data_IF_445038588294
#
_entry.id   IF_445038588294
#
_cell.length_a   1.000
_cell.length_b   1.000
_cell.length_c   1.000
_cell.angle_alpha   90.00
_cell.angle_beta   90.00
_cell.angle_gamma   90.00
#
_symmetry.space_group_name_H-M   'P 1'
#
loop_
_entity.id
_entity.type
_entity.pdbx_description
1 polymer ?
#
# COMPACT_ATOMS: atom_id res chain seq x y z
N UNK A 1 -0.91 3.18 10.37
CA UNK A 1 -1.36 3.55 8.87
C UNK A 1 -0.86 2.71 7.95
N UNK A 2 -1.74 1.53 7.44
CA UNK A 2 -1.45 0.38 6.93
C UNK A 2 -1.53 0.39 5.39
N UNK A 3 -0.91 -0.57 4.40
CA UNK A 3 -1.28 -0.72 3.11
C UNK A 3 -2.87 -1.36 3.73
N UNK A 4 -3.55 -0.83 3.15
CA UNK A 4 -5.05 -1.83 2.89
C UNK A 4 -4.53 -3.36 1.68
N UNK A 5 -4.61 -4.08 2.71
CA UNK A 5 -4.36 -5.28 2.29
C UNK A 5 -5.06 -5.66 0.78
N UNK A 6 -3.82 -4.97 -0.31
CA UNK A 6 -4.21 -4.80 -1.04
C UNK A 6 -4.27 -6.23 -1.88
N UNK A 7 -5.18 -7.04 -2.48
CA UNK A 7 -5.31 -8.17 -3.25
C UNK A 7 -4.07 -8.25 -4.03
N UNK A 8 -3.51 -9.27 -4.13
CA UNK A 8 -2.19 -9.31 -4.85
C UNK A 8 -2.24 -8.59 -6.83
N UNK A 9 -3.80 -9.41 -7.16
CA UNK A 9 -4.08 -8.77 -9.20
C UNK A 9 -4.00 -6.80 -8.86
N UNK A 10 -4.36 -6.14 -7.58
CA UNK A 10 -4.35 -4.93 -7.59
C UNK A 10 -3.25 -4.74 -7.49
N UNK A 11 -1.96 -5.15 -6.70
CA UNK A 11 -0.91 -5.26 -6.98
C UNK A 11 -0.08 -4.89 -8.20
N UNK A 12 -0.41 -6.48 -9.12
CA UNK A 12 0.47 -6.59 -9.98
C UNK A 12 -0.75 -5.22 -10.91
N UNK A 13 -1.67 -5.12 -10.98
CA UNK A 13 -2.46 -4.21 -12.09
C UNK A 13 -1.21 -3.09 -11.36
N UNK A 14 -0.93 -2.13 -10.46
CA UNK A 14 -0.51 -0.97 -10.37
C UNK A 14 1.04 -0.89 -11.10
N UNK A 15 1.47 -2.70 -10.71
CA UNK A 15 3.04 -2.28 -11.42
C UNK A 15 2.76 -2.64 -12.50
N UNK A 16 1.67 -2.92 -13.30
CA UNK A 16 1.96 -3.39 -14.85
C UNK A 16 1.69 -2.00 -15.31
N UNK A 17 0.71 -0.88 -14.62
CA UNK A 17 0.58 0.12 -15.33
C UNK A 17 2.06 1.44 -15.57
N UNK A 18 3.22 1.26 -14.24
CA UNK A 18 4.08 1.77 -13.92
C UNK A 18 5.21 1.02 -14.79
N UNK A 19 5.27 -0.30 -15.77
CA UNK A 19 6.28 -1.09 -16.37
C UNK A 19 6.27 -0.44 -17.48
N UNK A 20 4.60 0.02 -17.64
CA UNK A 20 4.72 0.38 -18.73
C UNK A 20 5.06 1.88 -19.53
N UNK A 21 5.55 2.49 -18.45
CA UNK A 21 6.13 3.65 -18.55
C UNK A 21 7.64 3.70 -18.10
N UNK A 22 8.01 3.04 -17.22
CA UNK A 22 9.06 2.89 -16.70
C UNK A 22 9.91 1.71 -17.05
N UNK A 23 10.98 1.28 -17.57
CA UNK A 23 11.45 -0.27 -17.88
C UNK A 23 12.35 -0.38 -16.47
N UNK A 24 12.82 -0.25 -15.52
CA UNK A 24 13.12 -0.79 -14.47
C UNK A 24 12.23 -0.45 -13.21
N UNK A 25 11.59 -1.47 -12.67
CA UNK A 25 10.64 -1.55 -11.45
C UNK A 25 10.73 -2.45 -10.54
N UNK A 26 11.08 -1.76 -9.11
CA UNK A 26 11.16 -2.54 -7.78
C UNK A 26 10.41 -1.69 -6.95
N UNK A 27 9.99 -3.02 -6.15
CA UNK A 27 9.54 -2.89 -4.93
C UNK A 27 10.10 -3.15 -3.84
N UNK A 28 9.91 -2.23 -2.40
CA UNK A 28 10.31 -2.38 -1.30
C UNK A 28 9.54 -1.77 -0.42
N UNK A 29 9.54 -2.58 0.98
CA UNK A 29 9.03 -1.90 2.38
C UNK A 29 9.35 -0.59 2.40
N UNK A 30 8.67 0.20 2.48
CA UNK A 30 8.55 1.79 3.33
C UNK A 30 8.72 1.95 4.50
N UNK A 31 7.86 0.74 5.26
CA UNK A 31 7.28 1.14 6.88
C UNK A 31 6.58 -0.52 6.69
N UNK A 32 6.77 -0.98 8.33
CA UNK A 32 6.22 -2.29 8.86
C UNK A 32 4.57 -1.97 8.23
N UNK A 33 4.14 -2.96 7.30
CA UNK A 33 3.28 -3.08 6.23
C UNK A 33 2.83 -2.34 5.18
N UNK A 34 3.70 -1.56 4.93
CA UNK A 34 3.72 -0.51 3.45
C UNK A 34 4.99 -1.20 2.43
N UNK A 35 4.25 -1.06 1.51
CA UNK A 35 5.23 -1.01 0.09
C UNK A 35 4.89 0.13 -0.47
N UNK A 36 6.54 0.98 -1.65
CA UNK A 36 6.46 1.38 -2.30
C UNK A 36 6.91 0.66 -3.52
N UNK A 37 6.38 1.27 -4.57
CA UNK A 37 6.40 0.87 -6.48
C UNK A 37 7.56 2.10 -6.93
N UNK A 38 8.66 2.03 -7.00
CA UNK A 38 9.85 2.47 -7.69
C UNK A 38 9.71 2.25 -9.34
N UNK A 39 9.84 2.95 -10.09
CA UNK A 39 9.57 3.23 -11.47
C UNK A 39 11.16 4.07 -12.00
N UNK A 40 11.91 3.84 -12.89
CA UNK A 40 12.83 4.27 -13.24
C UNK A 40 13.09 4.13 -15.18
N UNK A 41 13.62 5.41 -15.62
CA UNK A 41 14.22 5.20 -16.87
C UNK A 41 15.83 4.64 -17.48
N UNK A 42 16.46 4.28 -15.85
CA UNK A 42 17.46 3.66 -15.95
C UNK A 42 17.88 2.13 -15.13
N UNK A 43 18.54 1.67 -15.28
CA UNK A 43 18.34 0.87 -14.16
C UNK A 43 18.76 1.07 -12.68
N UNK A 44 18.42 0.58 -11.71
CA UNK A 44 19.10 0.83 -10.31
C UNK A 44 19.85 0.72 -10.04
N UNK A 45 21.33 1.45 -9.24
CA UNK A 45 22.25 1.48 -9.19
C UNK A 45 22.78 1.47 -7.71
N UNK A 46 22.62 0.77 -6.65
CA UNK A 46 22.85 0.90 -5.28
C UNK A 46 24.43 1.17 -4.54
N UNK A 47 25.31 2.58 -4.59
CA UNK A 47 26.09 2.89 -3.91
C UNK A 47 26.61 2.43 -2.59
N UNK A 48 27.27 1.44 -1.94
CA UNK A 48 27.11 1.25 -0.53
C UNK A 48 27.71 2.51 0.32
N UNK A 49 28.79 3.32 -0.55
CA UNK A 49 29.22 4.42 -0.26
C UNK A 49 28.05 6.24 0.43
N UNK A 50 26.80 5.77 -0.98
CA UNK A 50 25.98 6.71 -0.78
C UNK A 50 24.72 6.36 0.47
N UNK A 51 24.63 5.04 0.77
CA UNK A 51 24.03 4.70 1.72
C UNK A 51 24.89 4.79 2.82
N UNK A 52 25.72 4.65 3.11
CA UNK A 52 26.80 4.97 4.70
C UNK A 52 26.46 6.59 4.92
N UNK A 53 26.29 6.99 3.92
CA UNK A 53 26.12 8.95 3.98
C UNK A 53 24.66 8.95 4.42
N UNK A 54 24.13 8.45 4.16
CA UNK A 54 22.72 8.56 4.03
C UNK A 54 21.85 8.04 5.15
N UNK A 55 22.00 6.38 5.66
CA UNK A 55 21.37 6.06 6.85
C UNK A 55 22.08 5.42 7.88
N UNK A 56 24.05 5.74 7.53
CA UNK A 56 24.55 5.32 8.60
C UNK A 56 24.41 5.70 9.96
N UNK A 57 25.15 5.63 10.84
CA UNK A 57 24.99 6.33 12.02
C UNK A 57 25.56 7.84 11.83
N UNK A 58 26.00 8.22 11.48
CA UNK A 58 26.52 10.32 11.45
C UNK A 58 25.64 10.33 9.49
N UNK A 59 24.93 9.56 9.29
CA UNK A 59 24.15 10.01 8.17
C UNK A 59 23.26 10.86 8.13
N UNK A 60 22.37 11.64 6.94
CA UNK A 60 21.72 12.87 7.01
C UNK A 60 20.14 12.12 7.79
N UNK A 61 20.14 11.11 7.91
CA UNK A 61 18.92 10.11 8.17
C UNK A 61 19.20 9.73 9.53
N UNK A 62 20.29 9.49 10.04
CA UNK A 62 20.95 8.35 11.08
C UNK A 62 20.05 8.30 12.08
N UNK A 63 19.45 9.27 13.08
CA UNK A 63 18.58 8.99 13.83
C UNK A 63 16.90 8.64 13.22
N UNK A 64 16.47 9.26 12.12
CA UNK A 64 15.10 8.96 11.67
C UNK A 64 15.07 7.22 11.14
N UNK A 65 16.48 6.88 10.71
CA UNK A 65 16.64 5.79 10.13
C UNK A 65 17.00 4.33 10.91
N UNK A 66 16.88 4.35 12.25
CA UNK A 66 16.31 3.71 13.14
C UNK A 66 14.54 3.58 13.16
N UNK A 67 14.05 5.17 13.84
CA UNK A 67 13.12 5.01 13.98
C UNK A 67 12.19 4.81 13.00
N UNK A 68 12.29 5.34 11.95
CA UNK A 68 10.95 4.64 11.16
C UNK A 68 11.48 3.83 10.44
N UNK A 69 12.49 3.79 9.71
CA UNK A 69 12.65 2.27 9.31
C UNK A 69 13.64 1.22 9.83
N UNK A 70 13.99 1.02 10.91
CA UNK A 70 14.11 -0.30 11.84
C UNK A 70 15.78 -0.73 11.26
N UNK A 71 16.71 0.13 10.60
CA UNK A 71 17.47 0.03 10.04
C UNK A 71 19.11 0.64 11.28
N UNK A 72 19.63 -0.20 11.84
CA UNK A 72 20.70 0.26 12.61
C UNK A 72 22.07 0.59 11.63
N UNK A 73 21.78 -0.39 10.63
CA UNK A 73 23.19 -0.63 9.87
C UNK A 73 22.66 -0.51 8.52
N UNK A 74 24.16 0.52 7.83
CA UNK A 74 23.20 0.49 6.09
C UNK A 74 22.74 -0.65 5.25
N UNK A 75 23.76 -1.50 5.82
CA UNK A 75 23.52 -2.93 4.70
C UNK A 75 22.09 -3.70 5.03
N UNK A 76 21.91 -2.74 6.27
CA UNK A 76 20.29 -3.46 6.54
C UNK A 76 19.02 -3.16 5.84
N UNK A 77 19.59 -1.60 5.27
CA UNK A 77 18.37 -1.00 4.29
C UNK A 77 18.10 -1.88 3.02
N UNK A 78 19.33 -2.46 2.30
CA UNK A 78 18.74 -3.55 1.35
C UNK A 78 17.43 -4.64 1.65
N UNK A 79 17.73 -5.25 3.18
CA UNK A 79 16.41 -5.63 3.97
C UNK A 79 15.18 -5.62 3.22
N UNK A 80 15.00 -4.09 3.17
CA UNK A 80 13.51 -3.36 2.44
C UNK A 80 13.67 -3.81 0.69
N UNK A 81 14.31 -4.19 -0.01
CA UNK A 81 13.43 -4.71 -0.91
C UNK A 81 12.98 -5.94 -1.25
N UNK A 82 11.86 -5.73 -1.45
CA UNK A 82 10.71 -7.24 -1.22
C UNK A 82 10.95 -7.29 -2.73
N UNK A 83 10.83 -6.93 -3.83
CA UNK A 83 11.08 -7.51 -5.56
C UNK A 83 11.95 -6.47 -6.05
N UNK A 84 13.34 -7.14 -6.58
CA UNK A 84 13.99 -6.83 -7.65
C UNK A 84 13.05 -7.26 -9.22
N UNK A 85 14.03 -6.82 -9.51
CA UNK A 85 13.69 -6.99 -11.24
C UNK A 85 13.14 -8.12 -11.59
N UNK A 86 13.64 -8.92 -11.48
CA UNK A 86 13.36 -10.48 -11.35
C UNK A 86 11.89 -11.04 -10.71
N UNK A 87 11.90 -10.43 -9.54
CA UNK A 87 11.17 -10.58 -8.63
C UNK A 87 9.72 -9.62 -9.17
N UNK A 88 9.75 -8.32 -9.66
CA UNK A 88 8.45 -8.08 -10.44
C UNK A 88 8.39 -8.79 -11.80
N UNK A 89 8.87 -9.30 -12.43
CA UNK A 89 8.48 -10.02 -13.75
C UNK A 89 7.93 -11.11 -13.81
N UNK A 90 8.31 -11.69 -12.29
CA UNK A 90 7.60 -12.97 -11.81
C UNK A 90 5.84 -12.24 -11.02
N UNK A 91 6.14 -11.56 -10.57
CA UNK A 91 4.57 -10.52 -10.27
C UNK A 91 3.86 -10.45 -11.39
N UNK A 92 4.44 -9.47 -12.66
CA UNK A 92 3.34 -9.43 -13.83
C UNK A 92 2.99 -10.71 -14.83
N UNK A 93 3.77 -11.84 -14.16
CA UNK A 93 3.27 -12.67 -15.11
C UNK A 93 1.83 -13.88 -14.48
N UNK A 94 1.77 -12.47 -12.92
CA UNK A 94 0.27 -13.37 -12.83
C UNK A 94 -1.24 -12.47 -13.61
N UNK A 95 -1.82 -12.97 -13.24
CA UNK A 95 -3.15 -11.57 -13.81
C UNK A 95 -3.16 -10.75 -12.95
N UNK A 96 -3.28 -9.50 -13.28
CA UNK A 96 -3.62 -8.06 -12.90
C UNK A 96 -4.70 -7.60 -13.21
N UNK A 97 -5.32 -6.31 -12.28
CA UNK A 97 -6.69 -5.84 -12.72
C UNK A 97 -5.83 -4.46 -13.99
N UNK A 98 -7.09 -5.15 -14.85
CA UNK A 98 -7.10 -3.53 -15.45
C UNK A 98 -7.44 -2.30 -15.09
N UNK A 99 -6.55 -1.45 -14.76
CA UNK A 99 -6.72 -0.16 -13.88
C UNK A 99 -6.73 1.26 -15.45
N UNK A 100 -7.75 1.84 -14.99
CA UNK A 100 -7.68 3.00 -16.44
C UNK A 100 -8.44 4.24 -15.99
N UNK A 101 -8.10 5.40 -16.07
CA UNK A 101 -9.15 6.55 -15.75
C UNK A 101 -10.71 6.04 -16.24
N UNK A 102 -10.85 5.58 -17.31
CA UNK A 102 -12.65 5.39 -17.79
C UNK A 102 -12.74 4.12 -17.19
N UNK A 103 -11.71 3.52 -16.36
CA UNK A 103 -12.32 2.09 -15.62
C UNK A 103 -11.58 1.98 -13.94
N UNK A 104 -11.80 3.02 -13.10
CA UNK A 104 -11.25 3.37 -12.01
C UNK A 104 -11.51 2.07 -11.01
N UNK A 105 -10.85 1.01 -11.13
CA UNK A 105 -11.20 -0.04 -10.27
C UNK A 105 -10.46 -0.25 -9.25
N UNK A 106 -8.92 0.77 -9.14
CA UNK A 106 -8.39 0.98 -7.65
C UNK A 106 -9.20 1.15 -6.45
N UNK A 107 -9.26 2.30 -6.96
CA UNK A 107 -10.17 3.27 -6.06
C UNK A 107 -11.25 2.38 -5.20
N UNK A 108 -12.22 2.34 -6.59
CA UNK A 108 -13.56 1.16 -6.06
C UNK A 108 -13.03 -0.06 -4.92
N UNK A 109 -11.88 -0.60 -4.91
CA UNK A 109 -10.99 -1.82 -4.42
C UNK A 109 -10.91 -1.46 -3.08
N UNK A 110 -9.89 0.00 -3.04
CA UNK A 110 -9.48 0.54 -1.79
C UNK A 110 -10.46 0.84 -1.26
N UNK A 111 -11.59 1.86 -1.36
CA UNK A 111 -12.52 2.07 -0.61
C UNK A 111 -13.25 1.17 0.06
N UNK A 112 -13.52 -0.20 -0.67
CA UNK A 112 -14.16 -1.48 0.29
C UNK A 112 -13.38 -1.66 0.94
N UNK A 113 -11.88 -1.99 0.90
CA UNK A 113 -11.00 -2.55 2.16
C UNK A 113 -11.10 -1.56 2.95
N UNK A 114 -11.07 -0.38 3.33
CA UNK A 114 -11.42 0.45 4.20
C UNK A 114 -12.32 0.34 5.09
N UNK A 115 -13.59 0.66 3.96
CA UNK A 115 -14.92 0.32 5.07
C UNK A 115 -15.30 -0.97 5.85
N UNK A 116 -14.85 -2.27 5.02
CA UNK A 116 -15.01 -3.57 5.03
C UNK A 116 -13.61 -3.59 6.46
N UNK A 117 -12.20 -2.80 6.55
CA UNK A 117 -11.18 -3.11 8.05
C UNK A 117 -11.84 -2.29 9.23
N UNK A 118 -12.71 -1.15 8.55
CA UNK A 118 -13.34 -0.61 10.25
C UNK A 118 -14.39 -1.00 10.49
N UNK A 119 -15.00 -2.27 10.12
CA UNK A 119 -16.08 -2.68 10.86
C UNK A 119 -15.57 -4.29 11.67
N UNK A 120 -14.07 -4.56 11.35
CA UNK A 120 -13.61 -5.58 12.30
C UNK A 120 -12.80 -4.52 13.49
N UNK A 121 -12.91 -3.16 13.62
CA UNK A 121 -12.30 -2.82 14.58
C UNK A 121 -13.49 -2.22 15.74
N UNK A 122 -14.99 -2.20 15.59
CA UNK A 122 -15.69 -1.82 15.83
C UNK A 122 -17.20 -2.68 16.27
N UNK A 123 -16.40 -4.09 16.80
CA UNK A 123 -17.47 -4.41 18.21
C UNK A 123 -18.10 -3.92 19.19
N UNK A 124 -18.20 -1.95 18.96
CA UNK A 124 -19.02 -1.22 20.24
C UNK A 124 -20.50 -1.68 19.73
N UNK A 125 -21.67 -1.73 20.86
CA UNK A 125 -22.82 -2.19 20.87
C UNK A 125 -23.53 -1.48 19.77
N UNK A 126 -24.24 -2.21 18.82
CA UNK A 126 -25.34 -1.57 17.67
C UNK A 126 -26.23 -0.54 18.45
N UNK A 127 -26.31 0.32 17.57
CA UNK A 127 -27.56 1.06 18.16
C UNK A 127 -28.63 0.63 18.01
N UNK A 128 -29.68 0.36 19.02
CA UNK A 128 -31.02 0.17 18.72
C UNK A 128 -31.83 0.85 17.77
N UNK A 129 -32.36 0.27 16.96
CA UNK A 129 -33.69 1.05 15.63
C UNK A 129 -34.48 1.27 16.73
N UNK A 130 -34.96 2.30 16.87
CA UNK A 130 -35.95 3.02 17.46
C UNK A 130 -37.35 2.70 16.67
N UNK A 131 -37.67 1.82 16.81
CA UNK A 131 -39.41 1.79 16.46
C UNK A 131 -39.77 2.55 16.29
N UNK A 132 -39.92 3.55 15.47
CA UNK A 132 -41.00 4.83 15.17
C UNK A 132 -42.09 4.31 15.12
N UNK A 133 -43.25 3.99 16.58
CA UNK A 133 -44.57 3.67 16.36
C UNK A 133 -45.16 5.00 15.34
N UNK A 134 -45.91 4.23 14.42
CA UNK A 134 -46.98 5.38 13.44
C UNK A 134 -48.10 6.06 13.90
N UNK A 135 -47.98 7.36 14.01
CA UNK A 135 -49.31 7.33 14.64
C UNK A 135 -50.72 7.31 13.74
N UNK A 136 -51.42 6.87 14.55
CA UNK A 136 -52.74 5.79 14.38
C UNK A 136 -53.60 7.64 14.06
N UNK A 137 -54.03 7.48 12.27
CA UNK A 137 -55.20 8.87 12.17
C UNK A 137 -56.20 7.44 12.45
N UNK A 138 -57.73 7.74 13.40
CA UNK A 138 -58.62 7.26 13.72
C UNK A 138 -59.44 8.87 12.49
N UNK A 139 -60.64 8.21 11.80
CA UNK A 139 -61.21 8.79 11.37
C UNK A 139 -62.75 9.18 12.21
N UNK A 140 -62.73 10.79 12.20
CA UNK A 140 -63.79 11.68 12.72
C UNK A 140 -65.10 11.10 11.39
N UNK A 141 -65.71 10.80 12.17
CA UNK A 141 -67.42 10.86 11.21
C UNK A 141 -67.89 12.24 10.85
#
# INVERSE_FOLDING_TARGET
MQLYQLPVPIVTGIVRSLKAVFPHVQIWFSSPGDVMVLGSARPFVYEPAWLERLVGPHGALGELGFEYLGVDRPEQYFGHLLLGEAGVAGLLARPGVVHRDDRPRLEFVAARRFLDSRDTEGVGPRPRVATASRPSFLPRR
#
